data_IF_080891952718
#
_entry.id   IF_080891952718
#
_cell.length_a   1.000
_cell.length_b   1.000
_cell.length_c   1.000
_cell.angle_alpha   90.00
_cell.angle_beta   90.00
_cell.angle_gamma   90.00
#
_symmetry.space_group_name_H-M   'P 1'
#
loop_
_entity.id
_entity.type
_entity.pdbx_description
1 polymer ?
#
# COMPACT_ATOMS: atom_id res chain seq x y z
N UNK A 1 -24.48 19.52 13.32
CA UNK A 1 -23.82 18.55 12.59
C UNK A 1 -22.65 18.97 12.77
N UNK A 2 -21.27 18.19 12.86
CA UNK A 2 -20.12 18.47 12.21
C UNK A 2 -19.31 17.44 11.40
N UNK A 3 -17.89 17.67 10.95
CA UNK A 3 -17.43 16.57 10.05
C UNK A 3 -16.83 15.19 10.92
N UNK A 4 -16.80 14.27 9.70
CA UNK A 4 -16.75 12.77 10.22
C UNK A 4 -15.39 12.93 10.32
N UNK A 5 -14.38 12.71 11.31
CA UNK A 5 -12.91 12.60 10.76
C UNK A 5 -12.59 11.12 11.19
N UNK A 6 -11.75 10.26 10.62
CA UNK A 6 -11.46 8.81 10.42
C UNK A 6 -10.08 9.00 11.25
N UNK A 7 -9.83 8.56 12.12
CA UNK A 7 -8.70 7.29 12.46
C UNK A 7 -8.46 5.79 11.97
N UNK A 8 -7.24 5.55 11.17
CA UNK A 8 -7.39 4.45 10.81
C UNK A 8 -5.97 3.92 11.26
N UNK A 9 -6.52 2.85 11.93
CA UNK A 9 -5.03 1.77 12.79
C UNK A 9 -4.90 0.41 12.37
N UNK A 10 -3.65 0.31 11.59
CA UNK A 10 -3.16 -1.28 10.78
C UNK A 10 -2.65 -1.69 12.13
N UNK A 11 -3.09 -3.12 12.10
CA UNK A 11 -2.09 -4.17 13.11
C UNK A 11 -1.95 -5.75 12.73
N UNK A 12 -1.86 -5.95 10.78
CA UNK A 12 -0.93 -6.73 10.50
C UNK A 12 0.29 -7.10 10.67
N UNK A 13 0.64 -8.29 10.40
CA UNK A 13 2.09 -8.67 10.40
C UNK A 13 2.92 -9.36 9.66
N UNK A 14 4.13 -8.93 9.39
CA UNK A 14 4.70 -10.00 8.51
C UNK A 14 5.22 -11.47 8.63
N UNK A 15 5.11 -12.11 7.46
CA UNK A 15 5.75 -14.25 7.94
C UNK A 15 7.32 -14.13 8.36
N UNK A 16 7.49 -14.46 9.49
CA UNK A 16 8.89 -14.80 10.08
C UNK A 16 9.64 -13.71 10.67
N UNK A 17 8.93 -12.58 10.48
CA UNK A 17 9.42 -10.98 10.72
C UNK A 17 8.59 -10.30 11.88
N UNK A 18 7.40 -10.45 11.70
CA UNK A 18 6.42 -9.87 12.95
C UNK A 18 6.63 -8.28 12.28
N UNK A 19 6.01 -7.83 13.59
CA UNK A 19 5.56 -6.51 13.20
C UNK A 19 7.00 -5.37 12.54
N UNK A 20 7.47 -5.92 11.46
CA UNK A 20 8.76 -5.71 10.74
C UNK A 20 8.58 -4.14 10.34
N UNK A 21 7.19 -4.00 9.87
CA UNK A 21 6.51 -2.69 9.61
C UNK A 21 6.10 -1.36 10.51
N UNK A 22 5.94 -2.18 11.63
CA UNK A 22 5.71 -0.99 13.08
C UNK A 22 4.15 -1.04 12.94
N UNK A 23 2.98 -1.79 12.67
CA UNK A 23 1.96 -1.37 12.69
C UNK A 23 1.24 -2.14 14.21
N UNK A 24 1.72 -2.40 15.12
CA UNK A 24 1.63 -2.46 16.38
C UNK A 24 1.62 -0.71 16.83
N UNK A 25 2.75 -0.36 16.41
CA UNK A 25 2.96 1.27 17.09
C UNK A 25 1.47 1.81 15.81
N UNK A 26 1.31 1.90 15.23
CA UNK A 26 0.00 2.39 14.13
C UNK A 26 -1.41 2.42 14.79
N UNK A 27 -1.49 1.07 15.29
CA UNK A 27 -2.87 0.48 16.01
C UNK A 27 -2.86 1.28 17.56
N UNK A 28 -1.62 1.85 18.10
CA UNK A 28 -0.96 1.91 19.47
C UNK A 28 -1.34 3.70 19.47
N UNK A 29 -0.57 4.23 18.48
CA UNK A 29 -0.91 5.54 17.99
C UNK A 29 -1.92 6.24 18.04
N UNK A 30 -3.11 5.51 17.03
CA UNK A 30 -4.65 5.43 16.01
C UNK A 30 -5.49 5.55 17.65
N UNK A 31 -5.51 4.59 17.88
CA UNK A 31 -6.02 4.67 19.23
C UNK A 31 -5.84 5.44 20.49
N UNK A 32 -4.72 5.54 20.40
CA UNK A 32 -4.64 6.67 22.23
C UNK A 32 -4.95 8.31 21.25
N UNK A 33 -4.73 8.53 19.86
CA UNK A 33 -5.28 9.53 19.59
C UNK A 33 -6.61 9.87 19.40
N UNK A 34 -7.36 9.03 19.21
CA UNK A 34 -9.07 8.56 19.31
C UNK A 34 -9.20 8.63 21.09
N UNK A 35 -9.09 7.81 21.77
CA UNK A 35 -8.87 8.69 23.33
C UNK A 35 -9.03 9.55 23.49
N UNK A 36 -8.11 10.46 23.27
CA UNK A 36 -7.55 12.19 23.44
C UNK A 36 -8.44 12.70 22.71
N UNK A 37 -8.91 12.60 21.23
CA UNK A 37 -10.11 13.68 20.48
C UNK A 37 -11.10 12.94 21.30
N UNK A 38 -11.75 11.82 21.85
CA UNK A 38 -12.88 11.45 22.62
C UNK A 38 -12.83 12.54 23.98
N UNK A 39 -11.86 12.10 24.44
CA UNK A 39 -11.82 12.98 26.18
C UNK A 39 -11.81 14.67 25.66
N UNK A 40 -11.64 15.41 24.72
CA UNK A 40 -11.43 16.85 24.47
C UNK A 40 -13.27 17.06 24.11
N UNK A 41 -13.26 16.29 22.86
CA UNK A 41 -14.63 16.21 22.57
C UNK A 41 -15.66 16.21 23.78
N UNK A 42 -15.47 15.35 24.75
CA UNK A 42 -16.50 15.44 25.84
C UNK A 42 -16.34 16.30 27.12
N UNK A 43 -15.00 17.06 26.82
CA UNK A 43 -14.84 17.91 27.95
C UNK A 43 -15.07 19.44 27.41
N UNK A 44 -15.15 19.62 25.96
CA UNK A 44 -15.36 20.84 25.49
C UNK A 44 -16.71 20.26 23.91
N UNK A 45 -17.98 20.85 24.71
CA UNK A 45 -19.38 20.75 23.89
C UNK A 45 -19.46 21.90 22.60
N UNK A 46 -18.23 22.53 22.83
CA UNK A 46 -18.06 23.37 21.04
C UNK A 46 -17.54 22.95 19.62
N UNK A 47 -16.64 21.31 20.32
CA UNK A 47 -16.19 20.60 19.17
C UNK A 47 -17.63 19.91 18.63
N UNK A 48 -17.45 19.86 17.53
CA UNK A 48 -18.65 19.41 16.93
C UNK A 48 -18.39 18.22 15.23
N UNK A 49 -18.86 16.70 15.51
CA UNK A 49 -18.37 16.45 14.60
C UNK A 49 -18.20 14.84 15.35
N UNK A 50 -17.89 13.99 14.23
CA UNK A 50 -17.64 12.77 14.59
C UNK A 50 -16.26 12.35 14.48
N UNK A 51 -16.11 11.10 15.61
CA UNK A 51 -14.49 10.24 15.29
C UNK A 51 -15.16 8.86 15.16
N UNK A 52 -14.92 8.50 13.90
CA UNK A 52 -14.40 7.32 13.34
C UNK A 52 -13.08 6.64 13.40
N UNK A 53 -13.39 5.29 14.41
CA UNK A 53 -11.98 4.76 14.40
C UNK A 53 -12.15 3.22 13.52
N UNK A 54 -11.29 3.36 12.45
CA UNK A 54 -11.02 2.15 11.62
C UNK A 54 -10.42 1.32 12.23
N UNK A 55 -10.37 -0.27 12.44
CA UNK A 55 -9.54 -1.05 12.36
C UNK A 55 -9.21 -1.33 11.03
N UNK A 56 -7.59 -1.60 10.39
CA UNK A 56 -7.95 -1.51 8.77
C UNK A 56 -6.62 -2.90 8.89
N UNK A 57 -7.08 -3.87 8.79
CA UNK A 57 -6.06 -5.32 8.42
C UNK A 57 -5.50 -5.00 6.81
N UNK A 58 -4.26 -6.36 6.74
CA UNK A 58 -3.72 -7.04 5.59
C UNK A 58 -2.92 -6.04 4.76
N UNK A 59 -2.93 -4.74 5.22
CA UNK A 59 -2.02 -3.29 4.99
C UNK A 59 -0.80 -4.36 3.73
N UNK A 60 -0.25 -5.47 4.56
CA UNK A 60 0.95 -6.12 3.80
C UNK A 60 0.65 -7.40 2.59
N UNK A 61 -1.18 -7.60 3.22
CA UNK A 61 -1.31 -8.67 2.10
C UNK A 61 -2.76 -8.71 1.02
N UNK A 62 -3.16 -7.47 0.82
CA UNK A 62 -3.98 -7.96 -0.69
C UNK A 62 -4.82 -6.13 -0.25
N UNK A 63 -4.49 -5.45 0.98
CA UNK A 63 -5.09 -3.97 0.89
C UNK A 63 -6.17 -3.89 1.87
N UNK A 64 -6.43 -4.16 2.72
CA UNK A 64 -7.50 -4.44 3.16
C UNK A 64 -8.67 -3.04 3.69
N UNK A 65 -7.71 -1.82 3.24
CA UNK A 65 -8.63 -0.80 3.00
C UNK A 65 -9.54 -0.53 1.76
N UNK A 66 -8.92 -1.33 0.73
CA UNK A 66 -9.95 -1.58 -0.43
C UNK A 66 -11.27 -2.60 -0.60
N UNK A 67 -11.00 -3.41 0.56
CA UNK A 67 -12.09 -4.15 0.40
C UNK A 67 -13.20 -3.50 2.03
N UNK A 68 -12.34 -2.42 2.60
CA UNK A 68 -13.38 -1.54 3.74
C UNK A 68 -13.98 -0.52 2.47
N UNK A 69 -13.10 -0.08 1.92
CA UNK A 69 -13.25 0.93 0.78
C UNK A 69 -15.29 0.48 -0.19
N UNK A 70 -14.74 -1.18 -0.71
CA UNK A 70 -15.74 -1.71 -1.57
C UNK A 70 -17.02 -1.51 -0.49
N UNK A 71 -16.68 -1.67 0.66
CA UNK A 71 -17.76 -1.95 2.11
C UNK A 71 -18.55 -0.75 2.38
N UNK A 72 -18.51 0.27 1.74
CA UNK A 72 -18.72 1.81 1.95
C UNK A 72 -18.00 2.47 3.11
N UNK A 73 -17.10 1.90 4.38
CA UNK A 73 -16.64 2.26 4.96
C UNK A 73 -16.51 3.55 5.67
N UNK A 74 -15.67 4.58 4.15
CA UNK A 74 -15.36 5.97 3.66
C UNK A 74 -16.62 6.58 3.56
N UNK A 75 -17.88 5.95 3.85
CA UNK A 75 -19.18 7.08 2.95
C UNK A 75 -19.25 7.89 4.22
N UNK A 76 -19.50 9.82 3.87
CA UNK A 76 -19.52 10.66 4.77
C UNK A 76 -18.70 10.59 5.59
N UNK A 77 -17.28 10.38 5.43
CA UNK A 77 -15.71 10.60 6.07
C UNK A 77 -15.34 12.35 5.13
N UNK A 78 -15.07 12.88 6.14
CA UNK A 78 -14.41 13.95 5.63
C UNK A 78 -12.81 14.30 5.41
N UNK A 79 -12.16 13.48 6.30
CA UNK A 79 -10.97 13.18 6.28
C UNK A 79 -10.50 11.79 6.91
N UNK A 80 -9.44 11.49 6.75
CA UNK A 80 -9.13 9.98 7.17
C UNK A 80 -7.49 10.31 6.95
N UNK A 81 -7.35 9.72 8.59
CA UNK A 81 -5.75 10.15 9.31
C UNK A 81 -5.11 9.04 9.52
N UNK A 82 -3.56 8.63 9.67
CA UNK A 82 -2.84 8.00 9.95
C UNK A 82 -1.58 8.50 10.22
N UNK A 83 -0.99 7.76 11.10
CA UNK A 83 0.36 8.25 11.28
C UNK A 83 1.54 6.42 11.24
N UNK A 84 2.58 6.48 11.00
CA UNK A 84 3.30 5.32 10.24
C UNK A 84 4.82 5.38 10.74
N UNK A 85 5.49 4.57 12.17
CA UNK A 85 7.09 4.82 12.32
C UNK A 85 7.46 4.51 11.07
N UNK A 86 8.82 4.71 11.13
CA UNK A 86 9.80 4.22 10.21
C UNK A 86 11.58 5.06 10.52
N UNK A 87 12.71 5.06 9.96
CA UNK A 87 13.87 5.46 10.53
C UNK A 87 13.76 6.83 10.43
N UNK A 88 12.71 7.55 9.61
CA UNK A 88 12.88 9.18 9.21
C UNK A 88 11.35 9.44 9.74
N UNK A 89 11.68 11.08 9.88
CA UNK A 89 10.33 11.75 9.80
C UNK A 89 10.26 12.08 8.59
N UNK A 90 8.83 12.25 7.80
CA UNK A 90 8.04 12.99 6.75
C UNK A 90 6.29 13.27 6.92
N UNK A 91 6.30 14.90 7.29
CA UNK A 91 4.77 15.03 7.21
C UNK A 91 3.94 14.64 5.77
N UNK A 92 4.66 14.56 4.69
CA UNK A 92 3.83 14.60 3.15
C UNK A 92 4.86 13.28 2.47
N UNK A 93 4.49 12.44 2.75
CA UNK A 93 5.85 11.49 2.47
C UNK A 93 4.82 11.09 0.77
N UNK A 94 5.54 10.77 -0.33
CA UNK A 94 4.96 10.10 -1.50
C UNK A 94 5.47 8.55 -1.29
N UNK A 95 4.30 7.67 -2.19
CA UNK A 95 4.19 6.28 -2.21
C UNK A 95 4.51 6.36 -3.85
N UNK A 96 4.35 4.96 -4.60
CA UNK A 96 3.98 4.15 -5.84
C UNK A 96 2.82 3.77 -5.60
N UNK A 97 2.56 3.50 -6.80
CA UNK A 97 1.24 2.57 -7.20
C UNK A 97 1.86 1.25 -7.48
N UNK A 98 1.18 0.45 -7.13
CA UNK A 98 1.11 -1.18 -7.05
C UNK A 98 0.34 -1.74 -7.31
N UNK A 99 0.54 -2.35 -8.50
CA UNK A 99 -0.39 -3.74 -8.81
C UNK A 99 0.47 -5.02 -8.37
N UNK A 100 -0.18 -6.30 -8.22
CA UNK A 100 0.65 -7.40 -7.82
C UNK A 100 -0.57 -8.94 -8.58
N UNK A 101 -0.13 -9.04 -9.72
CA UNK A 101 -0.68 -9.93 -10.72
C UNK A 101 -0.16 -11.14 -10.21
N UNK A 102 -0.95 -12.29 -10.26
CA UNK A 102 -0.38 -13.50 -10.92
C UNK A 102 -1.16 -13.91 -12.12
N UNK A 103 -0.33 -14.62 -13.30
CA UNK A 103 -0.77 -15.32 -14.47
C UNK A 103 -0.63 -16.75 -14.56
N UNK A 104 -1.23 -17.23 -14.73
CA UNK A 104 -2.09 -19.06 -14.44
C UNK A 104 -2.19 -19.27 -15.95
N UNK A 105 -0.80 -19.83 -16.80
CA UNK A 105 -1.13 -20.55 -18.05
C UNK A 105 -1.45 -21.56 -17.88
N UNK A 106 -2.70 -22.30 -18.93
CA UNK A 106 -2.80 -23.46 -19.28
C UNK A 106 -2.75 -23.99 -20.44
N UNK A 107 -2.14 -25.02 -20.56
CA UNK A 107 -1.60 -26.11 -21.83
C UNK A 107 -2.22 -27.23 -21.90
N UNK A 108 -1.90 -28.42 -22.54
CA UNK A 108 -1.59 -29.57 -22.53
C UNK A 108 -0.91 -30.28 -22.84
N UNK A 109 -0.89 -31.42 -21.56
CA UNK A 109 0.15 -32.40 -21.77
C UNK A 109 0.79 -33.49 -22.96
N UNK A 110 1.82 -33.36 -22.91
CA UNK A 110 2.11 -34.68 -24.05
C UNK A 110 3.67 -35.12 -23.75
N UNK A 111 3.78 -36.16 -24.41
CA UNK A 111 5.28 -37.35 -24.17
C UNK A 111 6.31 -36.30 -24.87
N UNK A 112 7.07 -35.68 -24.35
CA UNK A 112 8.15 -34.52 -25.59
C UNK A 112 8.43 -35.02 -26.23
N UNK A 113 9.04 -36.58 -25.98
CA UNK A 113 9.57 -37.16 -27.44
C UNK A 113 8.93 -37.75 -28.21
N UNK A 114 7.93 -38.33 -27.98
CA UNK A 114 7.45 -39.22 -28.80
C UNK A 114 6.02 -38.65 -29.21
N UNK A 115 4.85 -37.44 -29.28
CA UNK A 115 4.34 -37.19 -29.62
C UNK A 115 3.52 -35.45 -29.33
N UNK A 116 4.96 -34.31 -29.04
CA UNK A 116 4.90 -33.26 -29.06
C UNK A 116 4.01 -32.46 -29.84
N UNK A 117 3.82 -32.98 -30.79
CA UNK A 117 2.53 -32.19 -31.78
C UNK A 117 1.15 -32.24 -31.20
N UNK A 118 0.67 -33.28 -30.27
CA UNK A 118 -0.24 -32.58 -29.51
C UNK A 118 -0.04 -32.21 -28.03
N UNK A 119 0.60 -31.43 -27.31
CA UNK A 119 1.10 -30.65 -26.59
C UNK A 119 0.78 -29.46 -27.02
N UNK A 120 0.22 -28.40 -25.68
CA UNK A 120 0.66 -26.92 -25.78
C UNK A 120 1.36 -26.30 -24.62
N UNK A 121 2.18 -26.16 -24.65
CA UNK A 121 3.14 -25.86 -23.72
C UNK A 121 3.61 -24.35 -22.95
N UNK A 122 2.67 -24.93 -21.87
CA UNK A 122 2.57 -23.44 -20.78
C UNK A 122 3.41 -22.75 -20.46
N UNK A 123 4.48 -23.35 -20.02
CA UNK A 123 6.47 -23.00 -20.03
C UNK A 123 7.08 -22.11 -21.25
N UNK A 124 6.32 -23.03 -22.50
CA UNK A 124 7.05 -21.70 -23.32
C UNK A 124 6.16 -20.79 -23.63
N UNK A 125 4.84 -20.20 -23.20
CA UNK A 125 3.83 -19.16 -22.87
C UNK A 125 4.65 -18.14 -21.72
N UNK A 126 4.42 -18.81 -21.08
CA UNK A 126 5.16 -18.00 -19.75
C UNK A 126 6.63 -17.25 -20.23
N UNK A 127 7.47 -18.07 -20.52
CA UNK A 127 9.33 -17.63 -21.10
C UNK A 127 8.77 -16.54 -22.04
N UNK A 128 7.81 -16.69 -23.59
CA UNK A 128 7.58 -15.80 -24.12
C UNK A 128 7.28 -14.87 -23.42
N UNK A 129 6.20 -14.60 -22.86
CA UNK A 129 5.68 -13.35 -21.71
C UNK A 129 6.80 -13.41 -20.97
N UNK A 130 7.48 -13.36 -20.13
CA UNK A 130 8.60 -13.02 -19.73
C UNK A 130 9.84 -12.20 -20.47
N UNK A 131 10.12 -12.78 -21.64
CA UNK A 131 10.75 -12.31 -23.00
C UNK A 131 10.38 -11.04 -23.35
N UNK A 132 8.69 -10.87 -23.46
CA UNK A 132 8.38 -9.64 -24.16
C UNK A 132 8.13 -8.79 -23.03
N UNK A 133 8.25 -9.38 -21.51
CA UNK A 133 7.93 -8.05 -20.26
C UNK A 133 9.87 -7.58 -20.71
N UNK A 134 10.92 -8.25 -20.87
CA UNK A 134 12.02 -8.04 -20.65
C UNK A 134 12.69 -7.15 -21.59
N UNK A 135 11.98 -7.14 -23.25
CA UNK A 135 12.70 -6.51 -24.14
C UNK A 135 11.30 -4.65 -23.81
N UNK A 136 10.12 -4.94 -23.20
CA UNK A 136 9.38 -4.25 -22.69
C UNK A 136 10.05 -2.61 -21.99
N UNK A 137 10.88 -3.33 -21.09
CA UNK A 137 11.34 -2.50 -20.11
C UNK A 137 12.41 -1.35 -21.01
N UNK A 138 12.82 -1.43 -22.07
CA UNK A 138 13.49 -0.66 -22.78
C UNK A 138 12.78 1.15 -23.02
N UNK A 139 11.16 0.97 -23.48
CA UNK A 139 10.53 1.46 -23.37
C UNK A 139 9.26 1.66 -22.41
N UNK A 140 10.03 2.14 -21.26
CA UNK A 140 9.44 2.36 -19.84
C UNK A 140 9.94 3.58 -19.57
N UNK A 141 9.05 4.36 -18.67
CA UNK A 141 9.76 5.57 -18.07
C UNK A 141 11.00 4.84 -17.05
N UNK A 142 11.97 5.68 -16.29
CA UNK A 142 12.89 5.33 -15.92
C UNK A 142 12.18 5.21 -14.30
N UNK A 143 11.17 6.03 -13.98
CA UNK A 143 10.19 5.64 -12.36
C UNK A 143 9.32 4.63 -12.55
N UNK A 144 9.42 3.70 -13.74
CA UNK A 144 8.11 2.41 -13.60
C UNK A 144 8.64 1.15 -13.10
N UNK A 145 8.33 0.36 -12.77
CA UNK A 145 9.35 -0.93 -12.65
C UNK A 145 8.20 -1.91 -13.06
N UNK A 146 8.96 -2.76 -13.36
CA UNK A 146 8.22 -4.35 -13.80
C UNK A 146 8.99 -5.51 -13.43
N UNK A 147 8.59 -6.11 -12.07
CA UNK A 147 9.39 -7.02 -12.05
C UNK A 147 8.48 -8.44 -12.28
N UNK A 148 9.14 -9.68 -12.64
CA UNK A 148 8.65 -10.53 -12.77
C UNK A 148 9.29 -11.95 -12.70
N UNK A 149 8.61 -12.65 -11.93
CA UNK A 149 9.26 -14.61 -11.47
C UNK A 149 8.61 -15.25 -11.90
N UNK A 150 9.01 -16.45 -12.69
CA UNK A 150 7.87 -18.20 -12.45
C UNK A 150 8.32 -18.73 -11.06
N UNK A 151 6.69 -19.01 -10.53
CA UNK A 151 6.97 -19.83 -9.38
C UNK A 151 6.55 -21.21 -10.00
N UNK A 152 5.86 -21.68 -11.38
CA UNK A 152 5.21 -22.77 -11.52
C UNK A 152 5.75 -22.83 -12.96
N UNK A 153 6.87 -23.89 -13.22
CA UNK A 153 7.33 -24.33 -15.01
C UNK A 153 7.24 -26.09 -15.51
N UNK A 154 6.42 -26.30 -14.97
CA UNK A 154 6.32 -28.18 -15.30
C UNK A 154 7.55 -28.79 -14.01
N UNK A 155 7.50 -30.01 -13.72
CA UNK A 155 7.80 -31.06 -12.98
C UNK A 155 8.79 -31.64 -13.64
N UNK A 156 8.69 -32.31 -15.06
CA UNK A 156 9.75 -33.41 -15.56
C UNK A 156 10.29 -32.97 -16.86
N UNK A 157 11.31 -33.26 -17.28
CA UNK A 157 11.77 -32.62 -18.91
C UNK A 157 10.84 -33.46 -19.78
N UNK A 158 10.66 -34.99 -19.26
CA UNK A 158 9.80 -35.41 -20.80
C UNK A 158 8.52 -35.39 -20.55
N UNK A 159 7.52 -34.61 -20.34
CA UNK A 159 6.63 -33.93 -20.29
C UNK A 159 6.29 -32.68 -20.60
N UNK A 160 5.72 -32.48 -21.49
CA UNK A 160 5.25 -31.14 -22.00
C UNK A 160 4.91 -30.49 -20.65
N UNK A 161 4.74 -29.22 -20.08
CA UNK A 161 4.61 -28.73 -19.29
C UNK A 161 2.96 -28.55 -19.68
N UNK A 162 2.15 -28.48 -19.13
CA UNK A 162 0.26 -27.92 -19.15
C UNK A 162 -0.38 -26.92 -18.09
N UNK A 163 0.91 -26.45 -16.98
CA UNK A 163 0.50 -25.37 -16.15
C UNK A 163 2.14 -24.93 -15.95
N UNK A 164 1.93 -23.29 -16.22
CA UNK A 164 2.40 -22.26 -15.35
C UNK A 164 2.23 -20.80 -15.29
N UNK A 165 3.14 -20.32 -14.03
CA UNK A 165 2.54 -19.24 -12.94
C UNK A 165 3.68 -17.93 -13.28
N UNK A 166 3.21 -17.33 -13.64
CA UNK A 166 4.20 -16.02 -13.45
C UNK A 166 3.61 -14.46 -12.57
N UNK A 167 3.94 -14.40 -11.41
CA UNK A 167 4.25 -13.59 -10.45
C UNK A 167 4.58 -12.43 -11.00
N UNK A 168 4.09 -11.36 -11.13
CA UNK A 168 4.15 -9.98 -11.71
C UNK A 168 3.95 -8.50 -10.57
N UNK A 169 4.77 -7.88 -10.51
CA UNK A 169 4.69 -6.25 -9.54
C UNK A 169 4.82 -5.30 -10.47
N UNK A 170 3.82 -4.62 -11.08
CA UNK A 170 3.73 -3.30 -12.20
C UNK A 170 3.87 -2.02 -10.86
N UNK A 171 4.90 -1.21 -10.99
CA UNK A 171 4.86 0.34 -10.12
C UNK A 171 5.12 1.61 -11.03
N UNK A 172 4.24 2.42 -10.52
CA UNK A 172 4.58 3.61 -11.49
C UNK A 172 4.76 4.77 -10.42
N UNK A 173 4.70 6.07 -10.47
CA UNK A 173 4.69 7.24 -9.89
C UNK A 173 3.15 7.51 -9.35
N UNK A 174 2.55 7.13 -10.71
CA UNK A 174 0.43 7.38 -10.03
C UNK A 174 -0.06 6.27 -10.74
N UNK A 175 -1.48 5.84 -10.53
CA UNK A 175 -2.39 5.05 -10.26
C UNK A 175 -2.39 4.57 -12.01
N UNK A 176 -2.74 5.90 -12.52
CA UNK A 176 -3.07 6.11 -14.04
C UNK A 176 -1.93 5.55 -15.02
N UNK A 177 -0.61 5.88 -14.52
CA UNK A 177 0.25 5.39 -15.25
C UNK A 177 0.95 4.02 -14.85
N UNK A 178 0.61 3.54 -13.76
CA UNK A 178 0.83 2.30 -13.65
C UNK A 178 -0.45 1.32 -14.34
N UNK A 179 -1.46 1.58 -15.01
CA UNK A 179 -2.59 1.20 -14.98
C UNK A 179 -2.38 1.11 -16.64
N UNK A 180 -2.22 2.46 -17.01
CA UNK A 180 -1.17 2.39 -18.62
C UNK A 180 -0.21 1.72 -18.73
N UNK A 181 0.67 1.28 -18.21
CA UNK A 181 1.52 0.33 -18.00
C UNK A 181 1.21 -1.04 -17.93
N UNK A 182 0.58 -1.53 -17.27
CA UNK A 182 -0.11 -2.80 -17.03
C UNK A 182 -0.94 -3.38 -18.52
N UNK A 183 -1.45 -2.28 -18.83
CA UNK A 183 -2.08 -2.87 -20.15
C UNK A 183 -0.71 -3.50 -21.78
N UNK A 184 0.33 -2.64 -21.06
CA UNK A 184 1.27 -2.97 -22.03
C UNK A 184 2.20 -4.04 -21.59
N UNK A 185 1.67 -4.45 -20.30
CA UNK A 185 2.75 -5.67 -19.72
C UNK A 185 1.40 -6.86 -20.26
N UNK A 186 0.27 -6.68 -19.72
CA UNK A 186 -0.87 -7.45 -20.26
C UNK A 186 -0.85 -7.97 -21.92
N UNK A 187 -0.52 -6.94 -22.87
CA UNK A 187 0.06 -7.30 -23.91
C UNK A 187 0.92 -8.06 -24.13
N UNK A 188 2.09 -8.31 -23.66
CA UNK A 188 3.38 -9.04 -23.76
C UNK A 188 3.09 -10.47 -23.38
N UNK A 189 2.18 -10.49 -22.13
CA UNK A 189 1.20 -11.95 -21.40
C UNK A 189 0.76 -12.63 -22.63
N UNK A 190 -0.26 -12.19 -22.92
CA UNK A 190 -1.40 -12.35 -23.51
C UNK A 190 -0.50 -12.84 -25.03
N UNK A 191 0.40 -12.46 -25.86
CA UNK A 191 1.13 -12.67 -26.64
C UNK A 191 1.67 -13.99 -26.94
N UNK A 192 2.35 -14.21 -25.35
CA UNK A 192 2.78 -15.55 -24.92
C UNK A 192 1.53 -16.28 -25.32
N UNK A 193 1.06 -16.44 -24.24
CA UNK A 193 -0.16 -17.53 -24.64
C UNK A 193 -0.62 -17.80 -25.72
N UNK A 194 -0.85 -16.57 -26.82
CA UNK A 194 -1.41 -17.03 -27.89
C UNK A 194 -0.27 -17.54 -29.05
N UNK A 195 0.67 -17.49 -28.68
CA UNK A 195 1.72 -18.13 -29.97
C UNK A 195 2.09 -19.55 -29.02
N UNK A 196 1.70 -19.72 -27.91
CA UNK A 196 2.10 -21.09 -27.71
C UNK A 196 0.32 -21.82 -27.33
N UNK A 197 -0.74 -21.00 -27.94
CA UNK A 197 -2.04 -21.55 -27.96
C UNK A 197 -2.79 -22.39 -27.05
N UNK A 198 -2.27 -21.41 -25.89
CA UNK A 198 -2.48 -21.65 -24.38
C UNK A 198 -3.67 -20.28 -23.90
N UNK A 199 -4.53 -21.11 -22.78
CA UNK A 199 -5.57 -20.69 -21.90
C UNK A 199 -4.48 -19.67 -21.23
N UNK A 200 -5.11 -18.62 -20.44
CA UNK A 200 -4.98 -17.55 -19.67
C UNK A 200 -5.70 -17.27 -18.64
N UNK A 201 -5.14 -16.96 -17.62
CA UNK A 201 -6.11 -16.22 -16.48
C UNK A 201 -5.18 -14.83 -15.43
N UNK A 202 -5.44 -14.07 -14.90
CA UNK A 202 -4.86 -13.05 -14.12
C UNK A 202 -6.04 -12.77 -13.07
N UNK A 203 -4.91 -13.28 -11.90
CA UNK A 203 -5.59 -12.56 -10.45
C UNK A 203 -5.04 -11.85 -9.88
N UNK A 204 -5.35 -10.97 -8.86
CA UNK A 204 -5.34 -9.98 -8.31
C UNK A 204 -5.05 -8.56 -8.41
N UNK A 205 -6.10 -8.70 -9.54
CA UNK A 205 -5.81 -6.92 -10.53
C UNK A 205 -6.86 -6.22 -10.01
N UNK A 206 -7.60 -6.50 -9.23
CA UNK A 206 -8.34 -5.39 -8.29
C UNK A 206 -7.92 -5.46 -6.91
N UNK A 207 -6.87 -5.60 -6.65
CA UNK A 207 -5.93 -5.25 -5.20
C UNK A 207 -4.96 -4.19 -5.64
N UNK A 208 -4.85 -3.34 -6.25
CA UNK A 208 -3.93 -2.69 -6.64
C UNK A 208 -3.47 -1.24 -5.59
N UNK A 209 -2.58 -1.03 -5.10
CA UNK A 209 -2.42 0.46 -4.23
C UNK A 209 -2.57 1.38 -5.13
N UNK A 210 -3.42 2.51 -5.10
CA UNK A 210 -2.86 3.78 -5.65
C UNK A 210 -2.03 4.40 -5.16
N UNK A 211 -1.24 5.43 -5.56
CA UNK A 211 -0.37 6.52 -4.85
C UNK A 211 -1.03 8.08 -3.79
N UNK A 212 -0.01 7.24 -2.76
CA UNK A 212 -0.61 8.62 -1.69
C UNK A 212 -0.79 9.82 -2.20
N UNK A 213 -2.28 10.52 -1.92
CA UNK A 213 -2.52 11.91 -1.94
C UNK A 213 -2.25 12.94 -0.80
N UNK A 214 -0.88 13.06 -0.49
CA UNK A 214 -1.54 13.79 1.21
C UNK A 214 -1.89 15.14 0.95
N UNK A 215 -3.01 15.24 1.49
CA UNK A 215 -3.65 16.62 1.86
C UNK A 215 -2.75 17.81 2.43
N UNK A 216 -2.11 18.59 1.56
CA UNK A 216 -1.28 19.49 1.62
C UNK A 216 -1.52 20.32 3.19
N UNK A 217 -2.77 20.90 3.24
CA UNK A 217 -3.28 21.55 4.43
C UNK A 217 -3.16 20.69 5.86
N UNK A 218 -3.72 19.56 5.82
CA UNK A 218 -3.87 18.72 6.90
C UNK A 218 -2.73 18.37 7.35
N UNK A 219 -1.93 17.97 6.52
CA UNK A 219 -0.31 17.56 6.53
C UNK A 219 0.82 18.87 7.55
N UNK A 220 0.20 20.23 6.54
CA UNK A 220 0.66 21.44 7.55
C UNK A 220 0.16 21.37 8.95
N UNK A 221 -1.05 21.27 9.17
CA UNK A 221 -1.27 21.30 10.64
C UNK A 221 -0.86 20.21 11.15
N UNK A 222 -0.99 19.22 11.04
CA UNK A 222 -0.23 17.69 11.49
C UNK A 222 1.32 17.86 11.97
N UNK A 223 1.91 18.44 10.74
CA UNK A 223 3.44 19.23 10.96
C UNK A 223 3.54 20.33 12.29
N UNK A 224 2.77 21.25 11.92
CA UNK A 224 3.08 22.16 13.32
C UNK A 224 2.52 21.77 14.54
N UNK A 225 1.71 20.60 14.55
CA UNK A 225 1.50 20.00 16.17
C UNK A 225 3.12 18.33 16.53
N UNK A 226 3.28 18.11 15.54
CA UNK A 226 4.84 17.47 15.54
C UNK A 226 5.79 17.84 16.02
N UNK A 227 6.60 19.13 15.24
CA UNK A 227 7.15 20.25 15.58
C UNK A 227 7.09 20.71 17.20
N UNK A 228 6.31 20.60 18.20
CA UNK A 228 5.52 20.85 19.21
C UNK A 228 5.64 19.64 20.08
N UNK A 229 5.86 18.15 19.60
CA UNK A 229 6.32 17.48 20.58
C UNK A 229 7.82 16.90 20.05
N UNK A 230 8.83 17.44 19.66
CA UNK A 230 10.22 17.29 19.08
C UNK A 230 9.61 16.38 17.69
N UNK A 231 9.32 15.98 16.52
CA UNK A 231 8.95 15.84 15.55
C UNK A 231 9.38 16.46 14.60
N UNK A 232 10.63 16.44 14.28
CA UNK A 232 11.43 16.94 13.36
C UNK A 232 10.80 16.69 12.11
N UNK A 233 10.51 17.46 10.94
CA UNK A 233 10.04 17.24 9.56
C UNK A 233 11.60 16.90 8.85
N UNK A 234 12.02 15.96 7.85
CA UNK A 234 12.74 16.04 6.84
C UNK A 234 12.60 15.86 5.98
N UNK A 235 12.41 17.11 4.85
CA UNK A 235 11.67 17.28 3.77
C UNK A 235 12.58 15.93 2.64
N UNK A 236 12.08 14.65 2.58
CA UNK A 236 12.47 13.94 1.64
C UNK A 236 11.45 13.61 0.80
N UNK A 237 11.53 13.89 -0.50
CA UNK A 237 10.75 13.82 -1.68
C UNK A 237 11.11 12.58 -2.16
N UNK A 238 11.97 11.37 -1.91
CA UNK A 238 11.87 10.69 -2.83
C UNK A 238 10.50 9.57 -2.76
N UNK A 239 10.15 9.01 -3.65
CA UNK A 239 8.56 7.82 -3.10
C UNK A 239 9.58 6.90 -2.88
N UNK A 240 8.70 6.55 -1.98
CA UNK A 240 9.38 5.37 -1.21
C UNK A 240 8.18 4.29 -0.30
N UNK A 241 7.84 2.93 -0.86
CA UNK A 241 7.11 1.96 -0.67
C UNK A 241 5.56 2.22 -1.46
N UNK A 242 4.77 1.68 -0.85
CA UNK A 242 3.54 1.59 -1.49
C UNK A 242 2.39 1.43 -0.60
N UNK A 243 1.47 1.61 -0.04
CA UNK A 243 0.19 1.31 0.88
C UNK A 243 -0.95 1.56 0.57
N UNK A 244 -2.33 0.87 0.38
CA UNK A 244 -3.58 0.93 0.30
C UNK A 244 -4.57 2.15 1.17
N UNK A 245 -3.82 3.05 2.15
CA UNK A 245 -3.81 4.44 2.60
C UNK A 245 -3.73 5.26 1.28
N UNK A 246 -3.13 4.95 0.04
CA UNK A 246 -3.24 5.49 -1.46
C UNK A 246 -4.51 5.34 -1.86
N UNK A 247 -5.04 4.30 -2.29
CA UNK A 247 -6.81 4.39 -2.20
C UNK A 247 -7.66 5.25 -1.59
N UNK A 248 -7.21 5.08 0.05
CA UNK A 248 -8.43 6.44 0.83
C UNK A 248 -8.33 7.36 0.39
N UNK A 249 -7.00 8.01 0.23
CA UNK A 249 -6.80 9.31 -0.18
C UNK A 249 -7.18 9.62 -1.61
N UNK A 250 -7.22 8.49 -2.52
CA UNK A 250 -8.58 9.19 -3.93
C UNK A 250 -9.91 9.32 -3.68
N UNK A 251 -10.41 9.24 -2.39
CA UNK A 251 -11.63 8.84 -2.16
C UNK A 251 -12.00 10.61 -0.85
N UNK A 252 -10.95 10.45 0.02
CA UNK A 252 -11.38 11.66 1.09
C UNK A 252 -9.73 12.15 1.36
N UNK A 253 -9.72 13.72 2.00
CA UNK A 253 -8.47 13.76 2.03
C UNK A 253 -8.14 13.46 3.31
N UNK A 254 -6.60 13.27 3.06
CA UNK A 254 -6.20 12.11 4.08
C UNK A 254 -4.61 12.62 4.55
N UNK A 255 -4.29 11.67 5.41
CA UNK A 255 -2.65 11.91 5.39
C UNK A 255 -1.82 10.58 6.53
N UNK A 256 -0.77 10.75 6.13
CA UNK A 256 -0.13 9.23 6.38
C UNK A 256 1.34 9.96 6.64
N UNK A 257 1.48 10.36 7.40
CA UNK A 257 3.20 11.20 8.19
C UNK A 257 4.00 9.69 8.80
N UNK A 258 5.17 10.02 8.13
CA UNK A 258 6.02 9.22 8.58
C UNK A 258 6.80 9.94 10.04
N UNK A 259 6.86 9.15 11.47
CA UNK A 259 7.46 9.29 12.41
C UNK A 259 9.06 8.86 12.83
N UNK A 260 9.98 9.03 12.93
CA UNK A 260 11.24 8.50 13.03
C UNK A 260 10.80 7.72 14.58
N UNK A 261 11.50 6.62 14.22
CA UNK A 261 11.87 5.69 15.94
C UNK A 261 13.24 5.43 16.13
N UNK A 262 14.10 5.68 16.82
CA UNK A 262 15.31 5.47 17.33
C UNK A 262 16.30 4.38 17.05
N UNK A 263 16.17 3.79 15.75
CA UNK A 263 16.88 3.33 15.03
C UNK A 263 17.21 3.75 13.49
N UNK A 264 18.56 3.14 12.98
CA UNK A 264 18.71 3.33 11.32
C UNK A 264 18.14 1.75 10.83
N UNK A 265 17.49 0.65 11.34
CA UNK A 265 16.58 -0.12 11.25
C UNK A 265 15.78 0.30 9.98
N UNK A 266 16.00 -0.08 8.54
CA UNK A 266 14.64 -0.14 7.51
C UNK A 266 13.38 -1.06 8.01
N UNK A 267 12.40 -0.47 7.78
CA UNK A 267 11.09 -1.91 7.90
C UNK A 267 11.69 -2.85 6.95
N UNK A 268 10.53 -3.70 7.28
CA UNK A 268 10.99 -4.93 6.96
C UNK A 268 12.19 -5.60 7.25
N UNK A 269 12.94 -5.38 8.68
CA UNK A 269 13.73 -6.34 8.82
C UNK A 269 13.58 -6.57 10.40
N UNK A 270 13.82 -7.67 10.72
CA UNK A 270 14.11 -8.13 12.51
C UNK A 270 14.63 -7.28 13.47
N UNK A 271 15.51 -6.41 12.85
CA UNK A 271 15.78 -5.03 13.83
C UNK A 271 14.95 -3.74 13.65
N UNK A 272 14.33 -3.89 12.39
CA UNK A 272 12.93 -2.88 13.05
C UNK A 272 12.33 -3.41 13.84
N UNK A 273 11.91 -4.61 13.66
CA UNK A 273 10.64 -5.53 14.55
C UNK A 273 11.27 -5.33 15.67
N UNK A 274 12.41 -5.56 16.08
CA UNK A 274 13.11 -5.35 17.85
C UNK A 274 12.59 -3.47 18.24
N UNK A 275 12.98 -2.56 17.28
CA UNK A 275 12.91 -1.00 17.29
C UNK A 275 11.84 -0.86 17.94
N UNK A 276 10.42 -1.77 16.85
CA UNK A 276 9.24 -1.21 17.15
C UNK A 276 8.99 -1.89 18.52
N UNK A 277 9.33 -2.85 19.38
CA UNK A 277 8.60 -3.43 20.21
C UNK A 277 9.19 -3.16 21.39
N UNK A 278 10.31 -2.03 21.06
CA UNK A 278 11.15 -1.87 22.19
C UNK A 278 10.84 -0.73 23.18
N UNK A 279 10.72 -0.57 24.64
CA UNK A 279 10.46 0.70 25.22
C UNK A 279 10.74 2.71 24.54
N UNK A 280 11.69 2.51 23.83
CA UNK A 280 11.95 3.87 23.44
C UNK A 280 11.86 3.97 22.33
N UNK A 281 10.83 3.05 21.38
CA UNK A 281 9.73 3.67 20.39
C UNK A 281 8.17 4.27 21.24
N UNK A 282 7.88 4.22 22.64
CA UNK A 282 7.12 4.70 23.13
C UNK A 282 6.99 6.25 23.01
N UNK A 283 7.73 6.38 23.13
CA UNK A 283 8.04 8.25 23.72
C UNK A 283 7.58 8.85 22.14
N UNK A 284 8.11 8.49 20.73
CA UNK A 284 8.09 9.08 19.47
C UNK A 284 6.29 8.89 19.16
N UNK A 285 6.14 7.34 19.31
CA UNK A 285 4.73 7.01 19.49
C UNK A 285 3.50 7.73 19.57
N UNK A 286 3.75 8.20 21.38
CA UNK A 286 2.73 8.76 21.91
C UNK A 286 2.78 10.32 21.26
N UNK A 287 3.91 10.45 20.70
CA UNK A 287 4.49 11.83 20.28
C UNK A 287 3.35 12.37 19.16
N UNK A 288 3.45 11.38 18.05
CA UNK A 288 2.74 11.15 16.70
C UNK A 288 1.37 11.08 16.81
N UNK A 289 0.95 10.66 18.33
CA UNK A 289 -0.04 10.14 18.50
C UNK A 289 -1.05 11.42 19.06
N UNK A 290 -0.53 12.35 19.59
CA UNK A 290 -0.95 13.54 20.28
C UNK A 290 -1.00 14.52 18.83
N UNK A 291 0.01 14.98 18.39
CA UNK A 291 0.05 15.42 16.73
C UNK A 291 -1.22 14.73 16.11
N UNK A 292 -1.82 13.85 15.99
CA UNK A 292 -3.11 13.40 14.97
C UNK A 292 -4.24 13.81 15.89
N UNK A 293 -4.15 13.69 16.92
CA UNK A 293 -5.32 14.26 17.81
C UNK A 293 -5.87 15.35 17.60
N UNK A 294 -4.32 16.80 17.93
CA UNK A 294 -4.77 17.40 17.51
C UNK A 294 -4.84 18.35 16.24
N UNK A 295 -4.38 17.58 15.51
CA UNK A 295 -5.06 17.61 13.95
C UNK A 295 -6.63 17.30 13.60
N UNK A 296 -6.81 16.20 14.43
CA UNK A 296 -8.06 16.04 14.49
C UNK A 296 -9.39 17.00 14.82
N UNK A 297 -8.64 17.62 16.04
CA UNK A 297 -9.55 18.59 16.50
C UNK A 297 -9.41 20.02 15.59
N UNK A 298 -8.42 20.46 14.99
CA UNK A 298 -8.21 21.66 14.59
C UNK A 298 -9.04 21.26 13.42
N UNK A 299 -9.25 20.74 12.77
CA UNK A 299 -10.31 19.90 11.58
C UNK A 299 -11.40 20.43 12.20
N UNK A 300 -12.29 19.23 13.02
CA UNK A 300 -13.62 19.62 13.82
C UNK A 300 -14.11 21.08 14.25
N UNK A 301 -12.87 22.33 14.56
CA UNK A 301 -13.38 23.47 14.89
C UNK A 301 -12.79 24.06 14.03
N UNK A 302 -12.46 23.98 12.85
CA UNK A 302 -12.59 24.51 11.87
C UNK A 302 -12.63 24.30 10.43
N UNK A 303 -14.17 23.84 10.18
CA UNK A 303 -15.13 23.18 9.11
C UNK A 303 -14.42 23.93 7.65
N UNK A 304 -14.08 25.20 7.79
CA UNK A 304 -14.13 25.62 6.94
C UNK A 304 -12.45 25.18 5.89
N UNK A 305 -11.83 24.86 6.91
CA UNK A 305 -10.21 24.02 6.59
C UNK A 305 -10.53 23.11 5.54
N UNK A 306 -11.52 21.94 6.08
CA UNK A 306 -12.19 21.00 4.60
C UNK A 306 -12.49 21.75 3.52
N UNK A 307 -13.20 22.73 3.46
CA UNK A 307 -13.61 23.13 1.93
C UNK A 307 -12.09 23.62 1.17
N UNK A 308 -10.91 23.47 1.94
CA UNK A 308 -9.85 24.02 1.30
C UNK A 308 -8.87 22.46 0.64
N UNK A 309 -8.97 21.57 1.63
CA UNK A 309 -8.80 20.15 1.37
C UNK A 309 -9.16 19.44 -0.15
N UNK A 310 -8.39 18.65 -0.80
CA UNK A 310 -8.54 17.60 -1.64
C UNK A 310 -7.61 16.69 -1.77
#
# INVERSE_FOLDING_TARGET
GGPTIAVLLEYDALPEVGHACGHNLIAEAGLAAAIGIKAAMEADATIRGQLLVLGTPAEENNGGKIDLIRGGAFEGVAAAMMVHPTNFTNSSPQTLSKMSVSVNFKGQPAHAAAFPWQGRNALDAAVSAYTNIAMLRQQIKSDCRVHAILTKGGSVPNIIPDEATLELYVRAPTSQEMHALFERVRACVESGAKAAECDLHFDGERSSYDNLISDKVIAEIYKGFAERMGIVDYDNNNPAGSTDMGNVSHLVPSIHPLYALPTDAPNHSRLFTEAAGSPSAQGPTLGAAKALALTALALMRRPGVLEKTH
#
